data_IF_360320768880
#
_entry.id   IF_360320768880
#
_cell.length_a   1.000
_cell.length_b   1.000
_cell.length_c   1.000
_cell.angle_alpha   90.00
_cell.angle_beta   90.00
_cell.angle_gamma   90.00
#
_symmetry.space_group_name_H-M   'P 1'
#
loop_
_entity.id
_entity.type
_entity.pdbx_description
1 polymer ?
#
# COMPACT_ATOMS: atom_id res chain seq x y z
N UNK A 1 11.68 -3.94 -7.35
CA UNK A 1 10.18 -2.98 -7.90
C UNK A 1 9.78 -3.63 -8.84
N UNK A 2 8.43 -4.73 -8.95
CA UNK A 2 7.47 -4.72 -9.89
C UNK A 2 6.90 -3.51 -10.37
N UNK A 3 6.74 -3.62 -11.51
CA UNK A 3 5.94 -2.56 -12.57
C UNK A 3 5.18 -3.86 -13.69
N UNK A 4 3.97 -3.21 -13.65
CA UNK A 4 3.00 -3.98 -14.87
C UNK A 4 2.96 -2.25 -15.98
N UNK A 5 3.40 -2.86 -17.57
CA UNK A 5 3.10 -2.00 -18.65
C UNK A 5 1.41 -1.50 -18.09
N UNK A 6 0.74 -0.74 -18.65
CA UNK A 6 -0.52 0.05 -18.54
C UNK A 6 -1.14 -0.96 -19.86
N UNK A 7 -1.34 -1.17 -20.27
CA UNK A 7 -1.96 -1.89 -21.50
C UNK A 7 -1.91 -3.53 -20.92
N UNK A 8 -1.13 -4.14 -19.82
CA UNK A 8 -1.37 -5.27 -19.24
C UNK A 8 -1.96 -4.99 -18.05
N UNK A 9 -2.22 -3.97 -17.26
CA UNK A 9 -3.34 -3.87 -16.01
C UNK A 9 -4.72 -4.65 -16.06
N UNK A 10 -4.42 -4.72 -14.65
CA UNK A 10 -5.83 -5.01 -14.31
C UNK A 10 -6.23 -7.06 -15.03
N UNK A 11 -5.20 -7.61 -15.68
CA UNK A 11 -5.02 -9.13 -15.83
C UNK A 11 -4.69 -9.69 -14.46
N UNK A 12 -3.92 -9.34 -13.49
CA UNK A 12 -3.16 -10.16 -12.56
C UNK A 12 -2.38 -10.17 -12.29
N UNK A 13 -1.52 -9.65 -13.36
CA UNK A 13 -0.03 -10.02 -13.74
C UNK A 13 0.71 -9.49 -12.40
N UNK A 14 0.62 -8.57 -11.81
CA UNK A 14 1.19 -8.21 -10.56
C UNK A 14 0.83 -8.74 -9.24
N UNK A 15 -0.34 -9.17 -9.48
CA UNK A 15 -0.36 -10.70 -8.37
C UNK A 15 -0.04 -11.97 -8.59
N UNK A 16 0.59 -12.43 -9.69
CA UNK A 16 1.38 -12.92 -10.10
C UNK A 16 2.47 -13.44 -10.08
N UNK A 17 3.11 -12.28 -10.53
CA UNK A 17 4.26 -12.00 -9.99
C UNK A 17 4.88 -12.18 -8.76
N UNK A 18 3.80 -11.39 -7.78
CA UNK A 18 4.33 -11.22 -6.30
C UNK A 18 4.30 -12.69 -5.69
N UNK A 19 3.20 -13.80 -6.33
CA UNK A 19 3.12 -15.14 -5.88
C UNK A 19 4.54 -15.87 -6.08
N UNK A 20 4.70 -15.99 -7.55
CA UNK A 20 6.43 -16.28 -8.15
C UNK A 20 7.45 -15.70 -7.23
N UNK A 21 7.64 -14.37 -6.47
CA UNK A 21 8.57 -14.16 -5.70
C UNK A 21 8.46 -15.02 -4.20
N UNK A 22 7.27 -14.82 -3.91
CA UNK A 22 6.94 -15.83 -2.62
C UNK A 22 7.53 -16.92 -2.74
N UNK A 23 7.03 -17.95 -4.32
CA UNK A 23 7.50 -19.20 -4.30
C UNK A 23 9.11 -19.18 -4.25
N UNK A 24 9.76 -17.91 -4.93
CA UNK A 24 11.33 -18.36 -5.01
C UNK A 24 11.59 -17.71 -3.92
N UNK A 25 11.32 -17.21 -3.15
CA UNK A 25 12.02 -16.53 -1.23
C UNK A 25 11.86 -18.10 -0.68
N UNK A 26 10.57 -18.88 -0.66
CA UNK A 26 10.56 -20.21 0.22
C UNK A 26 11.48 -21.00 -0.09
N UNK A 27 11.93 -21.26 -1.59
CA UNK A 27 12.84 -21.77 -2.33
C UNK A 27 13.87 -21.72 -1.76
N UNK A 28 14.65 -20.47 -1.35
CA UNK A 28 15.55 -19.86 -1.22
C UNK A 28 15.86 -19.48 0.83
N UNK A 29 15.14 -20.10 1.32
CA UNK A 29 14.98 -20.29 2.59
C UNK A 29 14.72 -18.56 3.42
N UNK A 30 13.78 -17.77 2.83
CA UNK A 30 13.98 -16.34 3.32
C UNK A 30 12.66 -16.58 3.96
N UNK A 31 12.43 -15.65 5.13
CA UNK A 31 11.33 -16.09 5.70
C UNK A 31 10.68 -15.20 5.36
N UNK A 32 10.85 -13.71 5.21
CA UNK A 32 9.86 -12.56 4.77
C UNK A 32 10.38 -11.75 3.35
N UNK A 33 9.43 -11.20 3.10
CA UNK A 33 9.80 -10.37 1.87
C UNK A 33 9.34 -8.56 2.42
N UNK A 34 9.77 -8.17 2.17
CA UNK A 34 10.00 -6.45 2.46
C UNK A 34 9.55 -5.58 1.24
N UNK A 35 8.43 -4.36 1.19
CA UNK A 35 8.83 -3.42 0.16
C UNK A 35 8.27 -2.56 0.34
N UNK A 36 7.91 -1.67 -0.19
CA UNK A 36 7.61 0.16 -0.04
C UNK A 36 6.40 -0.03 -1.62
N UNK A 37 5.44 0.77 -1.04
CA UNK A 37 4.75 1.49 -1.37
C UNK A 37 4.06 2.68 -1.29
N UNK A 38 3.19 3.92 -2.35
CA UNK A 38 2.62 4.86 -1.97
C UNK A 38 1.26 4.40 -1.46
N UNK A 39 0.93 5.10 -0.10
CA UNK A 39 -0.45 4.85 -0.01
C UNK A 39 -1.21 5.69 -0.13
N UNK A 40 -1.06 6.76 -0.85
CA UNK A 40 -2.16 6.76 -1.97
C UNK A 40 -2.93 6.36 -3.27
N UNK A 41 -1.98 5.63 -3.20
CA UNK A 41 -2.58 5.03 -4.47
C UNK A 41 -3.44 3.74 -4.67
N UNK A 42 -4.22 3.67 -4.48
CA UNK A 42 -5.62 2.62 -4.40
C UNK A 42 -5.51 1.24 -4.61
N UNK A 43 -5.21 0.98 -6.21
CA UNK A 43 -4.34 -0.16 -6.96
C UNK A 43 -3.40 -0.72 -5.95
N UNK A 44 -2.17 -0.21 -5.36
CA UNK A 44 -1.38 -0.92 -4.08
C UNK A 44 -1.85 -1.33 -3.30
N UNK A 45 -2.71 -0.31 -2.62
CA UNK A 45 -3.20 -0.76 -1.44
C UNK A 45 -4.56 -1.97 -1.55
N UNK A 46 -4.86 -1.97 -2.52
CA UNK A 46 -5.79 -3.75 -3.04
C UNK A 46 -4.86 -4.60 -3.34
N UNK A 47 -3.98 -4.22 -3.71
CA UNK A 47 -2.67 -5.59 -4.47
C UNK A 47 -2.11 -5.96 -3.04
N UNK A 48 -1.40 -5.25 -2.32
CA UNK A 48 -1.29 -5.25 -1.17
C UNK A 48 -2.32 -6.24 0.05
N UNK A 49 -3.18 -5.17 0.55
CA UNK A 49 -3.70 -6.02 1.69
C UNK A 49 -5.03 -6.90 1.06
N UNK A 50 -5.85 -6.41 0.14
CA UNK A 50 -6.51 -7.48 -0.47
C UNK A 50 -6.44 -8.71 -0.72
N UNK A 51 -5.38 -8.41 -2.01
CA UNK A 51 -5.05 -9.46 -2.89
C UNK A 51 -3.61 -10.51 -2.18
N UNK A 52 -3.29 -9.81 -1.41
CA UNK A 52 -1.69 -10.30 -0.61
C UNK A 52 -1.50 -10.42 0.35
N UNK A 53 -2.32 -9.66 1.50
CA UNK A 53 -2.71 -9.70 2.73
C UNK A 53 -1.20 -9.47 3.64
N UNK A 54 -0.68 -8.73 3.45
CA UNK A 54 0.39 -8.44 4.01
C UNK A 54 0.30 -7.74 5.28
N UNK A 55 1.24 -7.82 6.27
CA UNK A 55 1.55 -6.33 7.04
C UNK A 55 1.84 -5.44 6.77
N UNK A 56 1.09 -4.38 7.34
CA UNK A 56 1.73 -3.06 7.65
C UNK A 56 2.78 -3.03 8.69
N UNK A 57 4.55 -2.45 8.29
CA UNK A 57 5.08 -2.08 9.62
C UNK A 57 5.17 -0.86 9.94
N UNK A 58 5.01 0.26 9.36
CA UNK A 58 5.57 1.82 8.75
C UNK A 58 5.09 2.39 8.10
N UNK A 59 4.98 3.61 8.50
CA UNK A 59 4.40 5.32 7.61
C UNK A 59 5.59 6.04 7.45
N UNK A 60 6.23 6.23 6.66
CA UNK A 60 7.80 7.20 5.93
C UNK A 60 7.40 8.30 5.04
N UNK A 61 6.95 9.56 6.05
CA UNK A 61 7.18 10.46 4.95
C UNK A 61 8.42 10.78 4.31
N UNK A 62 8.49 11.23 3.02
CA UNK A 62 9.60 11.52 2.09
C UNK A 62 10.23 10.97 2.12
N UNK A 63 10.36 9.48 1.79
CA UNK A 63 10.87 8.44 2.20
C UNK A 63 12.46 8.68 1.19
N UNK A 64 12.33 8.56 0.23
CA UNK A 64 13.39 8.67 -0.94
C UNK A 64 13.82 10.07 -0.94
N UNK A 65 13.93 11.06 0.03
CA UNK A 65 13.97 12.58 0.09
C UNK A 65 13.84 13.19 -1.35
N UNK A 66 14.95 14.23 -2.03
CA UNK A 66 14.81 15.05 -2.94
C UNK A 66 15.76 14.67 -3.86
N UNK A 67 14.94 12.69 -4.43
CA UNK A 67 15.52 12.50 -5.81
C UNK A 67 14.56 13.68 -6.95
N UNK A 68 15.91 13.76 -7.50
CA UNK A 68 15.35 14.68 -8.93
C UNK A 68 14.61 13.86 -10.28
N UNK A 69 13.55 13.43 -9.57
CA UNK A 69 12.64 12.15 -10.25
C UNK A 69 11.92 13.00 -11.08
N UNK A 70 11.83 12.79 -12.30
CA UNK A 70 10.65 12.93 -13.22
C UNK A 70 9.34 11.87 -13.08
N UNK A 71 9.11 11.08 -12.38
CA UNK A 71 8.16 10.14 -11.97
C UNK A 71 7.25 10.50 -10.67
N UNK A 72 7.81 11.38 -9.64
CA UNK A 72 7.07 11.99 -8.29
C UNK A 72 7.00 13.53 -8.65
N UNK A 73 7.02 14.65 -9.92
CA UNK A 73 7.00 15.52 -10.23
C UNK A 73 6.69 16.49 -9.38
N UNK A 74 7.55 16.32 -8.19
CA UNK A 74 7.55 17.48 -6.92
C UNK A 74 6.50 17.41 -5.95
N UNK A 75 6.11 15.85 -6.11
CA UNK A 75 4.99 15.11 -4.75
C UNK A 75 6.12 14.44 -3.40
N UNK A 76 5.88 14.64 -2.77
CA UNK A 76 6.45 14.36 -1.61
C UNK A 76 6.45 12.68 -1.46
N UNK A 77 7.24 11.84 -1.62
CA UNK A 77 7.92 10.35 -1.50
C UNK A 77 6.95 9.51 -0.25
N UNK A 78 6.31 9.62 0.14
CA UNK A 78 5.30 9.05 1.54
C UNK A 78 5.31 7.47 1.24
N UNK A 79 6.02 6.44 2.14
CA UNK A 79 5.67 5.09 2.07
C UNK A 79 5.05 4.57 2.84
N UNK A 80 4.42 3.41 2.81
CA UNK A 80 4.09 2.43 4.28
C UNK A 80 5.15 1.26 3.82
N UNK A 81 5.82 0.62 4.28
CA UNK A 81 6.79 -0.61 4.31
C UNK A 81 6.03 -1.55 4.78
N UNK A 82 5.94 -2.66 4.08
CA UNK A 82 5.08 -3.97 4.28
C UNK A 82 6.04 -5.21 4.47
N UNK A 83 5.67 -5.97 4.94
CA UNK A 83 5.92 -7.52 5.58
C UNK A 83 5.13 -8.39 4.92
N UNK A 84 5.63 -9.51 4.27
CA UNK A 84 4.77 -10.42 3.97
C UNK A 84 5.82 -11.41 4.40
N UNK A 85 4.96 -12.50 5.28
CA UNK A 85 5.33 -14.00 5.50
C UNK A 85 5.83 -15.04 4.53
N UNK A 86 6.83 -15.47 4.48
CA UNK A 86 7.05 -16.57 3.72
C UNK A 86 6.95 -18.05 4.26
N UNK A 87 6.67 -18.24 5.75
CA UNK A 87 6.47 -19.40 6.12
C UNK A 87 4.79 -19.64 6.07
N UNK A 88 4.79 -20.75 5.91
CA UNK A 88 3.61 -21.50 6.06
C UNK A 88 3.22 -21.78 4.39
N UNK A 89 2.13 -22.25 4.03
CA UNK A 89 1.32 -22.43 3.08
C UNK A 89 1.36 -21.63 1.91
N UNK A 90 1.09 -21.56 0.78
CA UNK A 90 1.26 -20.35 -0.42
C UNK A 90 -0.42 -19.52 -0.12
N UNK A 91 -0.10 -18.00 0.20
CA UNK A 91 -1.01 -17.26 0.32
C UNK A 91 -1.62 -17.61 -0.85
N UNK A 92 -2.53 -18.26 -1.15
CA UNK A 92 -3.77 -18.45 -2.51
C UNK A 92 -4.08 -17.02 -2.47
N UNK A 93 -4.97 -16.78 -4.00
CA UNK A 93 -4.99 -15.19 -4.20
C UNK A 93 -6.57 -15.17 -2.75
N UNK A 94 -6.35 -14.22 -1.94
CA UNK A 94 -7.90 -14.16 -1.46
C UNK A 94 -8.43 -12.62 -1.58
N UNK A 95 -9.77 -12.44 -1.42
CA UNK A 95 -10.30 -11.48 -1.30
C UNK A 95 -10.60 -10.91 0.18
N UNK A 96 -9.61 -10.43 0.45
CA UNK A 96 -9.50 -10.08 1.82
C UNK A 96 -10.22 -8.44 2.37
N UNK A 97 -11.26 -8.23 1.39
CA UNK A 97 -11.92 -7.12 2.04
C UNK A 97 -12.20 -6.36 3.20
N UNK A 98 -11.59 -5.86 4.18
CA UNK A 98 -12.36 -5.84 5.38
C UNK A 98 -13.48 -5.02 5.72
N UNK A 99 -14.40 -5.68 6.59
CA UNK A 99 -15.56 -4.69 7.27
C UNK A 99 -15.15 -3.97 8.12
N UNK A 100 -14.91 -2.66 8.18
CA UNK A 100 -14.79 -1.81 9.12
C UNK A 100 -15.74 -2.06 10.93
N UNK A 101 -15.13 -1.86 11.79
CA UNK A 101 -15.96 -2.37 13.46
C UNK A 101 -16.11 -0.83 13.33
N UNK A 102 -17.20 -0.52 14.34
CA UNK A 102 -17.66 0.95 14.94
C UNK A 102 -16.35 2.01 15.99
N UNK A 103 -15.44 1.13 16.22
CA UNK A 103 -13.79 1.77 16.94
C UNK A 103 -12.50 1.77 16.07
N UNK A 104 -13.24 1.25 14.59
CA UNK A 104 -11.60 0.89 13.70
C UNK A 104 -11.75 2.68 13.29
N UNK A 105 -10.39 3.29 13.04
CA UNK A 105 -10.19 4.45 12.44
C UNK A 105 -10.19 4.18 11.36
N UNK A 106 -10.88 4.89 9.91
CA UNK A 106 -10.58 4.61 8.52
C UNK A 106 -9.97 5.41 8.03
N UNK A 107 -8.94 5.65 7.41
CA UNK A 107 -8.31 6.65 6.52
C UNK A 107 -8.02 6.65 5.11
N UNK A 108 -9.24 7.18 4.88
CA UNK A 108 -9.59 7.15 3.52
C UNK A 108 -8.65 8.01 2.43
N UNK A 109 -8.65 7.68 1.50
CA UNK A 109 -7.66 7.64 0.14
C UNK A 109 -8.51 7.84 -0.95
N UNK A 110 -7.60 8.43 -1.86
CA UNK A 110 -8.91 9.15 -3.72
C UNK A 110 -8.73 7.92 -4.20
N UNK A 111 -9.53 7.79 -4.74
CA UNK A 111 -9.92 6.30 -5.97
C UNK A 111 -8.83 6.28 -6.88
N UNK A 112 -8.41 7.70 -7.45
CA UNK A 112 -7.74 7.91 -8.15
C UNK A 112 -6.44 9.30 -8.25
N UNK A 113 -5.54 8.52 -7.18
CA UNK A 113 -4.50 9.16 -6.98
C UNK A 113 -3.46 10.40 -8.03
N UNK A 114 -3.63 9.15 -8.84
CA UNK A 114 -2.65 9.68 -10.22
C UNK A 114 -3.16 10.59 -11.09
N UNK A 115 -4.49 10.20 -11.36
CA UNK A 115 -4.98 11.23 -12.39
C UNK A 115 -5.02 12.60 -11.45
N UNK A 116 -5.52 12.63 -10.05
CA UNK A 116 -5.70 14.48 -9.30
C UNK A 116 -3.92 14.62 -9.40
N UNK A 117 -2.96 13.91 -9.38
CA UNK A 117 -1.64 14.31 -9.56
C UNK A 117 -1.27 14.78 -10.73
N UNK A 118 -2.00 14.17 -11.74
CA UNK A 118 -1.57 14.92 -13.28
C UNK A 118 -2.13 16.25 -13.64
N UNK A 119 -3.12 16.65 -12.76
CA UNK A 119 -4.37 17.80 -13.40
C UNK A 119 -4.09 19.10 -12.02
N UNK A 120 -4.51 18.44 -10.42
CA UNK A 120 -4.05 19.54 -9.49
C UNK A 120 -3.53 19.10 -8.79
N UNK A 121 -2.09 19.64 -8.76
CA UNK A 121 -1.31 19.77 -7.50
C UNK A 121 -1.31 19.96 -6.08
N UNK A 122 -2.24 21.17 -6.10
CA UNK A 122 -2.76 21.38 -4.81
C UNK A 122 -3.56 20.81 -3.77
N UNK A 123 -4.36 19.76 -5.05
CA UNK A 123 -5.46 18.65 -4.20
C UNK A 123 -4.79 17.83 -3.99
N UNK A 124 -3.45 17.12 -4.97
CA UNK A 124 -2.71 16.11 -4.85
C UNK A 124 -1.83 16.76 -3.07
N UNK A 125 -1.11 17.74 -2.81
CA UNK A 125 -0.36 17.75 -1.66
C UNK A 125 -1.35 17.84 -0.33
N UNK A 126 -2.68 18.59 -0.78
CA UNK A 126 -3.65 18.36 0.53
C UNK A 126 -4.51 16.74 0.99
N UNK A 127 -4.43 16.02 -0.11
CA UNK A 127 -4.11 14.59 0.21
C UNK A 127 -3.16 13.40 0.88
N UNK A 128 -2.20 14.12 -0.03
CA UNK A 128 -0.82 13.77 1.21
C UNK A 128 -0.66 13.98 2.52
N UNK A 129 -0.85 15.22 2.65
CA UNK A 129 -0.71 15.58 3.84
C UNK A 129 -1.71 15.27 4.75
N UNK A 130 -3.02 15.07 4.78
CA UNK A 130 -4.26 14.79 5.50
C UNK A 130 -3.97 13.08 5.86
N UNK A 131 -3.74 12.45 4.27
CA UNK A 131 -3.15 11.13 5.12
C UNK A 131 -2.03 10.52 5.62
N UNK A 132 -0.78 11.16 5.64
CA UNK A 132 0.23 11.36 6.01
C UNK A 132 -0.35 11.49 7.54
N UNK A 133 -0.74 12.53 7.79
CA UNK A 133 -1.48 12.76 9.31
C UNK A 133 -1.92 11.97 10.34
N UNK A 134 -3.11 11.31 9.45
CA UNK A 134 -3.82 10.55 9.96
C UNK A 134 -3.57 9.39 10.52
N UNK A 135 -1.96 8.46 9.68
CA UNK A 135 -1.33 7.42 9.80
C UNK A 135 -0.66 7.78 10.96
N UNK A 136 0.28 8.94 10.75
CA UNK A 136 1.02 9.15 12.06
C UNK A 136 0.99 9.18 13.02
N UNK A 137 -0.58 10.00 13.43
CA UNK A 137 -1.12 10.07 14.53
C UNK A 137 -1.76 7.93 15.13
N UNK A 138 -2.09 7.32 13.94
CA UNK A 138 -2.45 6.20 14.20
C UNK A 138 -1.26 5.73 14.77
N UNK A 139 -0.01 5.38 14.38
CA UNK A 139 0.93 4.83 14.52
C UNK A 139 1.55 5.22 16.21
N UNK A 140 1.59 6.33 16.12
CA UNK A 140 1.87 6.95 17.80
C UNK A 140 0.95 6.68 18.66
N UNK A 141 0.08 6.34 18.58
CA UNK A 141 -1.21 5.45 19.49
C UNK A 141 -1.62 4.06 19.49
N UNK A 142 -0.61 3.18 18.52
CA UNK A 142 0.11 2.32 18.39
C UNK A 142 -0.99 1.40 17.51
N UNK A 143 -1.91 2.22 16.87
CA UNK A 143 -3.07 1.41 16.01
C UNK A 143 -2.02 0.68 14.79
N UNK A 144 -2.97 -0.56 14.53
CA UNK A 144 -2.45 -1.11 13.64
C UNK A 144 -3.12 -1.39 12.42
N UNK A 145 -2.78 -1.22 11.28
CA UNK A 145 -3.53 -1.15 9.76
C UNK A 145 -4.11 -3.48 10.04
N UNK A 146 -4.94 -3.19 9.55
CA UNK A 146 -6.10 -4.71 9.71
C UNK A 146 -5.85 -4.73 8.44
N UNK A 147 -6.11 -4.06 7.66
CA UNK A 147 -6.85 -4.17 6.06
C UNK A 147 -7.27 -3.25 5.17
N UNK A 148 -8.14 -3.59 4.48
CA UNK A 148 -8.39 -2.23 3.51
C UNK A 148 -10.04 -2.39 2.98
N UNK A 149 -11.01 -1.31 3.30
CA UNK A 149 -12.47 -1.64 3.11
C UNK A 149 -12.97 -1.59 1.89
N UNK A 150 -14.05 -1.74 1.51
CA UNK A 150 -14.88 -1.83 -0.27
C UNK A 150 -14.61 -0.22 -0.54
N UNK A 151 -14.55 0.63 0.46
CA UNK A 151 -15.22 2.13 0.15
C UNK A 151 -13.30 2.77 0.10
N UNK A 152 -12.69 2.15 -0.08
CA UNK A 152 -11.14 2.65 -0.13
C UNK A 152 -10.74 3.39 0.81
N UNK A 153 -10.79 2.65 1.90
CA UNK A 153 -9.57 3.25 3.09
C UNK A 153 -9.11 2.38 3.63
N UNK A 154 -8.19 2.69 4.45
CA UNK A 154 -7.36 1.77 5.37
C UNK A 154 -7.60 1.29 6.45
N UNK A 155 -7.94 0.80 7.34
CA UNK A 155 -8.66 0.28 8.48
C UNK A 155 -7.97 -0.02 9.47
N UNK A 156 -7.43 0.48 10.82
CA UNK A 156 -6.44 0.91 11.61
C UNK A 156 -7.57 0.78 12.64
N UNK A 157 -7.19 -0.33 13.47
CA UNK A 157 -7.31 -0.82 14.86
C UNK A 157 -6.41 0.15 15.91
N UNK A 158 -6.73 0.45 17.32
CA UNK A 158 -6.10 1.04 18.15
C UNK A 158 -6.37 0.15 19.45
#
# INVERSE_FOLDING_TARGET
MAAVLEEYRDYGIGHALKIDQWHWAKKNNYREIAWTFDPLVSRNAKLNLVKLGVDISSYHPNFYSDMPDTLNAGDESDRLIVSWSVIGENPLSRDLITAPQERDLLIQIPKDIVEIRAVDKAENLKWRRNVREQFLKAFEQGGKVIGFSSNNEYVVRI
#
